data_IF_477109510388
#
_entry.id   IF_477109510388
#
_cell.length_a   1.000
_cell.length_b   1.000
_cell.length_c   1.000
_cell.angle_alpha   90.00
_cell.angle_beta   90.00
_cell.angle_gamma   90.00
#
_symmetry.space_group_name_H-M   'P 1'
#
loop_
_entity.id
_entity.type
_entity.pdbx_description
1 polymer ?
#
# COMPACT_ATOMS: atom_id res chain seq x y z
N UNK A 1 -0.08 -6.01 18.16
CA UNK A 1 -0.89 -5.63 16.04
C UNK A 1 -2.01 -6.48 15.70
N UNK A 2 -2.11 -8.15 16.10
CA UNK A 2 -3.33 -8.96 15.45
C UNK A 2 -4.24 -8.60 15.96
N UNK A 3 -4.55 -7.88 16.92
CA UNK A 3 -5.69 -7.53 17.32
C UNK A 3 -6.20 -5.90 16.60
N UNK A 4 -5.09 -5.42 16.73
CA UNK A 4 -5.45 -4.13 15.65
C UNK A 4 -5.68 -4.30 14.28
N UNK A 5 -5.04 -5.10 13.61
CA UNK A 5 -5.42 -5.57 12.29
C UNK A 5 -6.82 -6.17 12.25
N UNK A 6 -7.07 -7.22 13.45
CA UNK A 6 -8.59 -7.41 13.36
C UNK A 6 -9.29 -6.20 13.28
N UNK A 7 -9.18 -5.36 14.11
CA UNK A 7 -9.69 -4.29 14.11
C UNK A 7 -10.42 -3.28 13.31
N UNK A 8 -9.77 -3.47 12.34
CA UNK A 8 -9.16 -2.66 10.74
C UNK A 8 -9.48 -3.43 9.78
N UNK A 9 -9.40 -4.43 9.55
CA UNK A 9 -9.62 -5.13 8.35
C UNK A 9 -11.27 -6.42 8.66
N UNK A 10 -11.33 -6.65 9.83
CA UNK A 10 -13.08 -6.89 10.46
C UNK A 10 -12.26 -8.27 11.29
N UNK A 11 -13.60 -8.35 12.49
CA UNK A 11 -12.77 -9.12 13.46
C UNK A 11 -12.84 -10.57 13.30
N UNK A 12 -13.51 -11.10 12.50
CA UNK A 12 -13.37 -12.44 11.95
C UNK A 12 -13.17 -12.59 10.46
N UNK A 13 -12.46 -11.26 9.64
CA UNK A 13 -11.90 -11.67 8.09
C UNK A 13 -10.71 -12.35 7.91
N UNK A 14 -10.66 -13.19 7.72
CA UNK A 14 -9.13 -13.48 7.20
C UNK A 14 -8.58 -13.09 6.73
N UNK A 15 -7.16 -12.55 6.86
CA UNK A 15 -5.89 -11.90 6.44
C UNK A 15 -4.86 -12.26 5.60
N UNK A 16 -3.68 -11.60 4.52
CA UNK A 16 -2.86 -12.02 4.14
C UNK A 16 -2.21 -10.84 4.47
N UNK A 17 -1.04 -11.21 4.39
CA UNK A 17 0.46 -10.48 4.61
C UNK A 17 1.05 -10.37 3.29
N UNK A 18 1.24 -9.40 3.04
CA UNK A 18 2.17 -8.39 1.93
C UNK A 18 3.41 -7.69 2.48
N UNK A 19 4.42 -8.48 1.79
CA UNK A 19 6.21 -7.55 1.89
C UNK A 19 6.51 -7.93 0.45
N UNK A 20 7.16 -6.89 -0.10
CA UNK A 20 8.21 -7.26 -1.20
C UNK A 20 9.31 -8.12 -0.73
N UNK A 21 10.23 -8.01 -2.21
CA UNK A 21 11.34 -8.10 -1.29
C UNK A 21 12.49 -7.55 -1.95
N UNK A 22 13.41 -7.00 -1.41
CA UNK A 22 14.57 -5.90 -1.46
C UNK A 22 15.75 -6.86 -1.52
N UNK A 23 16.50 -6.78 -3.02
CA UNK A 23 18.25 -7.10 -2.96
C UNK A 23 19.06 -6.16 -1.99
N UNK A 24 18.95 -5.23 -1.87
CA UNK A 24 19.96 -4.65 -0.63
C UNK A 24 19.58 -3.65 0.21
N UNK A 25 19.74 -4.01 1.58
CA UNK A 25 19.43 -3.44 2.59
C UNK A 25 19.57 -2.02 2.49
N UNK A 26 18.61 -0.95 2.79
CA UNK A 26 18.71 0.46 2.30
C UNK A 26 18.14 1.33 3.09
N UNK A 27 18.56 2.71 3.93
CA UNK A 27 18.12 3.29 4.81
C UNK A 27 17.68 4.61 4.37
N UNK A 28 17.45 4.70 2.89
CA UNK A 28 16.95 6.06 2.58
C UNK A 28 15.63 6.21 2.06
N UNK A 29 14.28 7.21 2.99
CA UNK A 29 13.71 7.33 2.94
C UNK A 29 12.99 7.62 1.50
N UNK A 30 13.70 8.06 0.42
CA UNK A 30 13.75 8.04 -1.42
C UNK A 30 14.49 6.71 -1.78
N UNK A 31 13.96 6.10 -2.56
CA UNK A 31 14.73 5.26 -3.27
C UNK A 31 14.19 5.00 -5.08
N UNK A 32 15.54 4.83 -5.46
CA UNK A 32 14.87 4.77 -7.30
C UNK A 32 14.91 3.23 -7.60
N UNK A 33 13.79 2.80 -7.87
CA UNK A 33 13.31 1.53 -7.99
C UNK A 33 13.21 1.54 -9.28
N UNK A 34 13.47 0.15 -9.75
CA UNK A 34 13.36 -0.51 -11.23
C UNK A 34 12.61 -1.74 -11.01
N UNK A 35 10.77 -1.71 -11.74
CA UNK A 35 9.83 -2.89 -12.03
C UNK A 35 10.89 -4.04 -12.43
N UNK A 36 11.17 -4.82 -12.18
CA UNK A 36 11.76 -5.93 -13.02
C UNK A 36 10.47 -6.69 -13.81
N UNK A 37 9.14 -7.08 -12.75
CA UNK A 37 8.66 -7.94 -13.03
C UNK A 37 6.64 -7.28 -12.81
N UNK A 38 5.91 -7.84 -14.02
CA UNK A 38 4.56 -7.24 -13.26
C UNK A 38 4.22 -7.22 -11.89
N UNK A 39 3.78 -6.23 -11.18
CA UNK A 39 3.65 -6.24 -10.07
C UNK A 39 2.08 -7.21 -9.56
N UNK A 40 2.21 -7.68 -9.15
CA UNK A 40 1.05 -8.72 -8.53
C UNK A 40 -0.17 -7.60 -8.19
N UNK A 41 -1.36 -7.39 -8.56
CA UNK A 41 -2.37 -6.79 -7.91
C UNK A 41 -3.34 -7.33 -7.20
N UNK A 42 -3.31 -6.60 -5.74
CA UNK A 42 -4.27 -7.41 -4.82
C UNK A 42 -4.94 -6.02 -4.42
N UNK A 43 -6.45 -6.23 -5.00
CA UNK A 43 -7.60 -5.31 -4.77
C UNK A 43 -7.87 -5.42 -2.93
N UNK A 44 -7.48 -4.53 -2.48
CA UNK A 44 -7.73 -4.17 -0.70
C UNK A 44 -8.10 -2.63 -0.52
N UNK A 45 -10.06 -3.05 -0.81
CA UNK A 45 -11.00 -2.23 -0.02
C UNK A 45 -10.34 -1.57 1.72
N UNK A 46 -9.78 -2.68 2.56
CA UNK A 46 -9.31 -2.12 3.32
C UNK A 46 -7.83 -2.56 3.50
N UNK A 47 -6.95 -1.83 4.24
CA UNK A 47 -6.25 -2.69 4.69
C UNK A 47 -5.39 -1.76 5.89
N UNK A 48 -4.46 -2.68 6.75
CA UNK A 48 -3.53 -2.14 7.82
C UNK A 48 -2.41 -2.04 8.03
N UNK A 49 -1.54 -1.33 7.64
CA UNK A 49 0.11 -1.43 7.48
C UNK A 49 0.77 -0.94 8.73
N UNK A 50 1.43 -1.78 9.19
CA UNK A 50 1.90 -1.67 10.76
C UNK A 50 3.75 -1.80 10.49
N UNK A 51 4.40 -1.25 11.41
CA UNK A 51 6.04 -1.20 11.36
C UNK A 51 6.64 -1.73 11.62
N UNK A 52 6.91 -3.26 11.28
CA UNK A 52 7.29 -4.50 11.50
C UNK A 52 8.28 -5.60 10.87
N UNK A 53 9.38 -4.88 10.19
CA UNK A 53 10.67 -5.71 9.49
C UNK A 53 9.98 -6.69 8.35
N UNK A 54 9.18 -6.38 7.30
CA UNK A 54 10.06 -6.42 5.88
C UNK A 54 9.58 -5.72 4.87
N UNK A 55 10.40 -5.35 4.06
CA UNK A 55 10.52 -4.98 2.39
C UNK A 55 8.54 -4.82 1.79
N UNK A 56 9.37 -3.25 1.13
CA UNK A 56 8.86 -1.90 0.33
C UNK A 56 7.91 -2.43 -0.71
N UNK A 57 6.29 -2.33 0.10
CA UNK A 57 4.94 -2.68 -0.62
C UNK A 57 4.55 -0.97 -1.40
N UNK A 58 4.42 -1.32 -2.63
CA UNK A 58 3.77 -0.27 -3.17
C UNK A 58 1.81 -0.22 -3.25
N UNK A 59 1.41 1.11 -2.99
CA UNK A 59 -0.10 1.20 -2.41
C UNK A 59 -0.92 2.30 -3.61
N UNK A 60 -1.66 1.94 -4.45
CA UNK A 60 -2.15 2.71 -5.32
C UNK A 60 -3.77 2.86 -4.72
N UNK A 61 -4.15 4.31 -4.63
CA UNK A 61 -5.47 4.84 -4.80
C UNK A 61 -5.96 5.06 -6.10
N UNK A 62 -7.20 3.80 -6.26
CA UNK A 62 -7.69 4.27 -7.62
C UNK A 62 -8.81 5.09 -7.84
N UNK A 63 -9.67 5.03 -6.61
CA UNK A 63 -10.18 6.23 -6.31
C UNK A 63 -9.58 7.24 -5.28
N UNK A 64 -9.76 8.54 -6.10
CA UNK A 64 -9.42 9.94 -5.55
C UNK A 64 -10.20 10.96 -5.34
N UNK A 65 -11.64 10.56 -6.03
CA UNK A 65 -12.76 11.58 -6.25
C UNK A 65 -13.13 12.14 -5.32
N UNK A 66 -13.04 11.81 -4.07
CA UNK A 66 -13.58 12.17 -2.68
C UNK A 66 -12.09 12.58 -1.88
N UNK A 67 -10.87 12.95 -2.58
CA UNK A 67 -9.29 13.46 -2.11
C UNK A 67 -9.62 15.03 -1.58
N UNK A 68 -9.30 15.43 -0.92
CA UNK A 68 -9.04 16.65 -1.47
C UNK A 68 -8.29 17.53 -2.16
N UNK A 69 -8.92 18.61 -2.82
CA UNK A 69 -8.33 19.33 -3.85
C UNK A 69 -7.18 19.88 -3.44
N UNK A 70 -6.67 20.24 -2.31
CA UNK A 70 -5.23 20.53 -1.72
C UNK A 70 -4.65 19.27 -1.67
N UNK A 71 -5.09 17.80 -1.60
CA UNK A 71 -3.95 17.13 -1.10
C UNK A 71 -2.45 16.94 -1.91
N UNK A 72 -1.55 17.09 -1.39
CA UNK A 72 0.20 17.54 -2.04
C UNK A 72 0.06 16.15 -3.25
N UNK A 73 -0.12 15.38 -3.41
CA UNK A 73 -0.22 14.58 -4.49
C UNK A 73 -0.46 15.25 -6.17
N UNK A 74 -1.63 16.01 -5.80
CA UNK A 74 -1.91 16.44 -6.92
C UNK A 74 -1.19 17.70 -7.53
N UNK A 75 -0.54 18.29 -6.64
CA UNK A 75 0.52 19.34 -6.91
C UNK A 75 1.77 18.61 -7.28
N UNK A 76 2.42 17.22 -6.92
CA UNK A 76 3.05 16.98 -7.63
C UNK A 76 2.95 16.02 -8.47
N UNK A 77 2.06 15.34 -8.67
CA UNK A 77 1.42 14.64 -9.98
C UNK A 77 0.95 15.24 -11.05
N UNK A 78 0.89 16.82 -10.67
CA UNK A 78 -0.23 17.39 -11.98
C UNK A 78 -1.34 17.33 -11.90
N UNK A 79 -2.33 16.29 -11.46
CA UNK A 79 -3.77 15.55 -11.59
C UNK A 79 -4.63 16.64 -10.51
N UNK A 80 -5.57 15.57 -10.53
CA UNK A 80 -7.17 16.83 -9.75
C UNK A 80 -7.74 15.31 -9.37
N UNK A 81 -8.22 15.48 -8.13
CA UNK A 81 -9.14 14.39 -7.71
C UNK A 81 -9.83 13.95 -8.43
N UNK A 82 -10.06 12.69 -8.97
CA UNK A 82 -10.79 11.48 -9.83
C UNK A 82 -10.35 11.20 -10.95
N UNK A 83 -9.19 12.11 -11.39
CA UNK A 83 -8.75 12.08 -12.57
C UNK A 83 -7.86 10.83 -13.18
N UNK A 84 -7.21 10.32 -11.96
CA UNK A 84 -6.20 9.13 -12.30
C UNK A 84 -6.08 8.26 -10.81
N UNK A 85 -5.08 7.25 -10.80
CA UNK A 85 -4.97 6.68 -9.50
C UNK A 85 -3.66 7.31 -9.05
N UNK A 86 -3.43 7.54 -7.91
CA UNK A 86 -2.16 7.71 -7.31
C UNK A 86 -1.51 6.84 -6.37
N UNK A 87 -0.65 6.28 -6.73
CA UNK A 87 0.63 5.11 -6.25
C UNK A 87 1.17 6.36 -5.15
N UNK A 88 1.48 5.07 -4.34
CA UNK A 88 2.95 5.48 -3.24
C UNK A 88 3.65 4.43 -2.70
N UNK A 89 4.93 4.45 -2.55
CA UNK A 89 5.90 3.12 -2.04
C UNK A 89 6.06 3.71 -0.68
N UNK A 90 5.58 2.47 0.26
CA UNK A 90 6.09 2.69 1.42
C UNK A 90 7.81 2.56 1.58
N UNK A 91 7.99 2.88 2.94
CA UNK A 91 9.07 2.78 3.49
C UNK A 91 9.84 1.40 3.73
N UNK A 92 11.10 1.01 3.27
CA UNK A 92 10.95 -0.10 3.99
C UNK A 92 10.94 -0.41 5.67
N UNK A 93 10.31 -1.82 5.89
CA UNK A 93 10.41 -2.15 7.52
C UNK A 93 8.94 -2.20 7.65
N UNK A 94 7.66 -2.06 6.65
CA UNK A 94 6.34 -1.84 6.60
C UNK A 94 5.49 -3.16 5.83
N UNK A 95 4.74 -3.29 6.50
CA UNK A 95 3.43 -4.77 6.19
C UNK A 95 2.75 -4.16 6.14
N UNK A 96 1.90 -4.87 4.88
CA UNK A 96 0.54 -4.41 4.63
C UNK A 96 -0.01 -5.55 4.97
N UNK A 97 -1.27 -5.70 5.75
CA UNK A 97 -2.65 -6.58 5.63
C UNK A 97 -3.26 -6.31 5.27
N UNK A 98 -4.14 -6.91 4.37
CA UNK A 98 -4.68 -7.15 3.56
C UNK A 98 -5.98 -8.24 3.76
N UNK A 99 -7.13 -8.41 3.74
CA UNK A 99 -8.40 -9.06 3.69
C UNK A 99 -7.70 -10.22 2.40
N UNK A 100 -8.08 -11.52 2.98
CA UNK A 100 -7.85 -12.69 1.83
C UNK A 100 -8.83 -12.58 1.23
N UNK A 101 -8.35 -12.35 0.17
CA UNK A 101 -9.61 -12.56 -1.03
C UNK A 101 -10.48 -14.07 -0.68
N UNK A 102 -11.16 -14.35 -0.03
CA UNK A 102 -12.41 -15.68 -0.05
C UNK A 102 -12.11 -15.71 -1.97
N UNK A 103 -11.52 -16.66 -2.49
CA UNK A 103 -11.52 -17.51 -3.86
C UNK A 103 -12.78 -17.61 -4.19
N UNK A 104 -14.05 -16.59 -4.79
CA UNK A 104 -14.85 -17.93 -5.07
C UNK A 104 -14.59 -18.32 -6.49
#
# INVERSE_FOLDING_TARGET
MLDFTRGGCGLDTPFSVVATTHLTNSTTNFQNYTILEEPKEILAPKMVACHTMVEAVAVCHLDTSQWSPNHASFSVLRTKPGASAVCHFFPADNLVWVPASTSM
#
